data_IF_195310613574
#
_entry.id   IF_195310613574
#
_cell.length_a   1.000
_cell.length_b   1.000
_cell.length_c   1.000
_cell.angle_alpha   90.00
_cell.angle_beta   90.00
_cell.angle_gamma   90.00
#
_symmetry.space_group_name_H-M   'P 1'
#
loop_
_entity.id
_entity.type
_entity.pdbx_description
1 polymer ?
#
# COMPACT_ATOMS: atom_id res chain seq x y z
N UNK A 1 9.02 -1.95 -15.31
CA UNK A 1 8.00 -1.47 -14.16
C UNK A 1 7.43 -2.82 -14.22
N UNK A 2 8.18 -3.80 -13.07
CA UNK A 2 7.19 -4.77 -12.60
C UNK A 2 5.84 -4.54 -11.83
N UNK A 3 4.82 -4.83 -12.15
CA UNK A 3 3.50 -4.87 -11.83
C UNK A 3 3.30 -4.66 -9.86
N UNK A 4 4.26 -4.99 -9.22
CA UNK A 4 4.45 -4.55 -7.61
C UNK A 4 4.45 -3.73 -7.74
N UNK A 5 5.41 -2.82 -8.31
CA UNK A 5 5.88 -1.71 -8.40
C UNK A 5 5.20 -0.26 -8.41
N UNK A 6 4.13 -1.39 -10.09
CA UNK A 6 2.61 -0.07 -10.17
C UNK A 6 1.96 0.19 -8.84
N UNK A 7 1.49 -1.23 -8.56
CA UNK A 7 0.43 -1.91 -7.50
C UNK A 7 1.17 -0.92 -6.10
N UNK A 8 2.38 -0.49 -5.63
CA UNK A 8 2.61 0.02 -4.68
C UNK A 8 2.40 1.54 -4.89
N UNK A 9 2.74 2.31 -6.38
CA UNK A 9 2.43 3.33 -6.28
C UNK A 9 1.06 3.64 -6.43
N UNK A 10 0.36 3.02 -6.99
CA UNK A 10 -1.41 2.99 -6.55
C UNK A 10 -1.85 3.19 -4.88
N UNK A 11 -0.95 2.05 -4.47
CA UNK A 11 -1.36 2.16 -2.98
C UNK A 11 -1.07 3.38 -1.97
N UNK A 12 0.00 3.84 -2.34
CA UNK A 12 0.82 4.93 -1.98
C UNK A 12 -0.04 6.30 -2.14
N UNK A 13 -0.88 6.45 -3.07
CA UNK A 13 -2.02 7.87 -3.49
C UNK A 13 -2.97 6.96 -2.94
N UNK A 14 -3.48 6.17 -2.00
CA UNK A 14 -4.34 6.06 -1.37
C UNK A 14 -4.56 6.90 -0.33
N UNK A 15 -5.88 7.31 0.12
CA UNK A 15 -5.60 8.14 1.56
C UNK A 15 -5.42 7.60 2.78
N UNK A 16 -4.65 7.90 3.76
CA UNK A 16 -3.74 7.94 4.65
C UNK A 16 -5.06 7.66 6.11
N UNK A 17 -5.98 6.54 5.67
CA UNK A 17 -7.11 6.31 6.33
C UNK A 17 -6.52 5.05 6.97
N UNK A 18 -6.77 5.15 8.44
CA UNK A 18 -6.29 3.74 9.02
C UNK A 18 -7.49 1.87 8.38
N UNK A 19 -8.16 2.42 6.99
CA UNK A 19 -8.87 1.46 6.48
C UNK A 19 -8.37 1.13 5.18
N UNK A 20 -7.41 2.29 4.66
CA UNK A 20 -6.91 1.96 3.42
C UNK A 20 -6.19 0.46 3.16
N UNK A 21 -5.42 0.53 4.18
CA UNK A 21 -4.48 -0.80 3.73
C UNK A 21 -5.17 -1.94 3.97
N UNK A 22 -6.06 -1.79 5.10
CA UNK A 22 -7.03 -3.40 5.04
C UNK A 22 -7.80 -3.51 4.02
N UNK A 23 -8.13 -2.53 3.44
CA UNK A 23 -9.25 -2.32 1.92
C UNK A 23 -8.55 -2.75 1.30
N UNK A 24 -7.05 -2.38 1.19
CA UNK A 24 -6.39 -2.96 -0.38
C UNK A 24 -6.38 -4.45 -0.83
N UNK A 25 -5.72 -5.06 0.97
CA UNK A 25 -5.83 -6.31 1.50
C UNK A 25 -6.45 -7.26 1.17
N UNK A 26 -8.03 -6.99 0.99
CA UNK A 26 -9.16 -7.78 0.74
C UNK A 26 -9.18 -7.81 -1.04
N UNK A 27 -8.83 -7.18 -1.70
CA UNK A 27 -9.02 -7.36 -3.13
C UNK A 27 -8.02 -8.67 -3.80
N UNK A 28 -6.99 -9.07 -3.39
CA UNK A 28 -6.50 -10.13 -3.86
C UNK A 28 -5.02 -10.22 -3.07
N UNK A 29 -4.50 -11.55 -3.36
CA UNK A 29 -3.52 -12.27 -2.75
C UNK A 29 -2.23 -11.33 -2.90
N UNK A 30 -2.51 -10.52 -3.78
CA UNK A 30 -1.05 -9.58 -4.60
C UNK A 30 -0.91 -8.42 -3.70
N UNK A 31 -2.25 -7.66 -3.06
CA UNK A 31 -2.46 -6.72 -2.99
C UNK A 31 -2.34 -6.90 -1.24
N UNK A 32 -2.89 -7.63 -1.16
CA UNK A 32 -2.66 -8.27 0.27
C UNK A 32 -1.19 -8.58 0.81
N UNK A 33 -0.25 -8.87 -0.01
CA UNK A 33 1.15 -9.29 0.66
C UNK A 33 2.03 -7.99 0.03
N UNK A 34 1.72 -7.22 -0.23
CA UNK A 34 2.14 -5.12 -0.18
C UNK A 34 1.72 -4.99 0.65
N UNK A 35 0.21 -4.80 1.16
CA UNK A 35 -0.43 -4.02 2.13
C UNK A 35 0.64 -4.26 3.48
N UNK A 36 0.64 -5.92 3.74
CA UNK A 36 1.43 -6.38 4.58
C UNK A 36 2.85 -6.27 5.00
N UNK A 37 3.45 -5.83 3.93
CA UNK A 37 5.02 -5.03 3.70
C UNK A 37 5.63 -4.44 4.82
N UNK A 38 6.68 -4.58 5.72
CA UNK A 38 7.29 -3.76 6.36
C UNK A 38 7.86 -2.60 5.79
N UNK A 39 8.28 -2.50 4.44
CA UNK A 39 8.87 -1.83 3.50
C UNK A 39 8.19 -0.76 3.15
N UNK A 40 6.81 -1.59 2.49
CA UNK A 40 5.62 -0.67 2.26
C UNK A 40 5.40 0.54 2.95
N UNK A 41 4.70 -0.32 4.08
CA UNK A 41 4.28 0.28 5.34
C UNK A 41 4.85 1.37 6.01
N UNK A 42 5.95 1.41 5.65
CA UNK A 42 7.02 2.42 6.37
C UNK A 42 6.93 3.35 5.19
N UNK A 43 7.24 3.12 3.61
CA UNK A 43 6.79 4.24 2.71
C UNK A 43 5.49 4.92 2.89
N UNK A 44 4.76 4.61 2.80
CA UNK A 44 3.53 4.90 3.16
C UNK A 44 2.91 5.95 4.81
N UNK A 45 3.61 5.72 5.28
CA UNK A 45 3.66 6.43 6.74
C UNK A 45 4.07 7.33 6.35
N UNK A 46 5.55 6.86 5.42
CA UNK A 46 6.46 8.77 5.40
C UNK A 46 5.86 9.35 4.27
N UNK A 47 5.12 8.61 3.60
CA UNK A 47 4.58 10.04 2.21
C UNK A 47 3.89 10.34 2.87
N UNK A 48 2.55 9.84 3.66
CA UNK A 48 1.73 10.84 4.21
C UNK A 48 2.12 11.28 5.69
N UNK A 49 3.15 11.57 5.69
CA UNK A 49 3.98 12.32 7.00
C UNK A 49 3.70 13.73 7.12
N UNK A 50 3.13 14.59 5.78
CA UNK A 50 3.83 15.62 5.72
C UNK A 50 2.08 16.56 6.50
#
# INVERSE_FOLDING_TARGET
>A
LDDDDLLCEILLRLPPQPCSLPRASLVCKRWRNLASDPGFSRRFRIHHRR
#
